data_IF_814746943445
#
_entry.id   IF_814746943445
#
_cell.length_a   1.000
_cell.length_b   1.000
_cell.length_c   1.000
_cell.angle_alpha   90.00
_cell.angle_beta   90.00
_cell.angle_gamma   90.00
#
_symmetry.space_group_name_H-M   'P 1'
#
loop_
_entity.id
_entity.type
_entity.pdbx_description
1 polymer ?
#
# COMPACT_ATOMS: atom_id res chain seq x y z
N UNK A 1 26.36 -5.33 -9.91
CA UNK A 1 25.30 -5.14 -9.63
C UNK A 1 25.13 -4.16 -8.47
N UNK A 2 25.26 -2.53 -9.57
CA UNK A 2 24.84 -1.75 -8.29
C UNK A 2 23.53 -2.17 -6.98
N UNK A 3 24.20 -1.58 -5.87
CA UNK A 3 23.57 -2.45 -4.78
C UNK A 3 22.47 -0.76 -4.95
N UNK A 4 21.27 -1.05 -5.59
CA UNK A 4 19.94 -0.49 -5.60
C UNK A 4 19.39 -0.03 -4.13
N UNK A 5 19.56 1.24 -3.47
CA UNK A 5 19.18 1.37 -2.15
C UNK A 5 18.00 1.83 -2.61
N UNK A 6 16.70 1.12 -1.91
CA UNK A 6 15.26 1.35 -2.12
C UNK A 6 15.32 2.54 -1.09
N UNK A 7 15.73 2.62 -0.18
CA UNK A 7 15.31 3.44 1.06
C UNK A 7 16.05 4.61 0.48
N UNK A 8 16.99 5.14 -0.23
CA UNK A 8 17.29 6.07 -0.93
C UNK A 8 16.04 6.57 -2.45
N UNK A 9 15.89 5.67 -2.81
CA UNK A 9 14.83 5.57 -3.59
C UNK A 9 13.38 6.28 -3.15
N UNK A 10 12.96 5.84 -2.42
CA UNK A 10 11.74 6.52 -1.43
C UNK A 10 12.10 7.82 -0.61
N UNK A 11 13.33 7.94 -0.45
CA UNK A 11 13.98 9.46 -0.08
C UNK A 11 13.55 10.43 -1.21
N UNK A 12 14.31 9.77 -2.05
CA UNK A 12 14.32 10.72 -3.50
C UNK A 12 12.67 10.59 -4.15
N UNK A 13 11.53 10.04 -3.22
CA UNK A 13 10.10 10.10 -3.96
C UNK A 13 9.99 9.15 -5.26
N UNK A 14 11.06 8.51 -5.35
CA UNK A 14 11.05 7.68 -7.10
C UNK A 14 10.18 6.28 -6.90
N UNK A 15 9.22 6.56 -6.41
CA UNK A 15 8.45 4.93 -6.03
C UNK A 15 7.95 4.21 -7.40
N UNK A 16 8.26 4.39 -8.34
CA UNK A 16 8.07 3.28 -9.29
C UNK A 16 9.59 2.30 -9.24
N UNK A 17 10.61 3.47 -9.32
CA UNK A 17 11.91 2.59 -9.10
C UNK A 17 12.56 1.71 -7.81
N UNK A 18 11.82 2.56 -6.75
CA UNK A 18 12.14 1.92 -5.43
C UNK A 18 10.93 0.51 -5.80
N UNK A 19 10.15 0.31 -6.26
CA UNK A 19 9.27 -0.64 -6.25
C UNK A 19 9.69 -1.86 -7.18
N UNK A 20 10.03 -1.14 -8.57
CA UNK A 20 11.02 -2.44 -9.29
C UNK A 20 12.12 -3.28 -8.17
N UNK A 21 12.79 -2.44 -8.19
CA UNK A 21 13.97 -2.60 -7.50
C UNK A 21 13.73 -3.49 -5.82
N UNK A 22 12.54 -3.22 -5.03
CA UNK A 22 12.10 -4.39 -3.77
C UNK A 22 11.59 -5.57 -5.32
N UNK A 23 10.66 -5.35 -5.93
CA UNK A 23 10.44 -6.81 -6.55
C UNK A 23 11.56 -7.50 -7.01
N UNK A 24 12.65 -7.00 -7.78
CA UNK A 24 13.64 -7.82 -8.16
C UNK A 24 14.22 -8.52 -6.40
N UNK A 25 14.25 -7.97 -5.56
CA UNK A 25 14.94 -8.56 -4.49
C UNK A 25 13.62 -9.73 -3.75
N UNK A 26 12.13 -9.20 -4.13
CA UNK A 26 11.04 -10.27 -3.75
C UNK A 26 11.72 -11.60 -4.38
N UNK A 27 12.12 -11.69 -5.60
CA UNK A 27 12.36 -13.04 -6.35
C UNK A 27 12.87 -13.73 -6.00
N UNK A 28 14.44 -13.19 -5.33
CA UNK A 28 15.42 -14.07 -4.81
C UNK A 28 14.99 -14.18 -2.79
N UNK A 29 14.42 -13.44 -2.18
CA UNK A 29 13.97 -13.53 -0.79
C UNK A 29 13.38 -12.82 -1.04
N UNK A 30 11.66 -13.46 -0.18
CA UNK A 30 10.64 -12.87 0.13
C UNK A 30 10.77 -13.25 1.88
N UNK A 31 11.09 -12.02 2.42
CA UNK A 31 11.32 -11.97 3.90
C UNK A 31 10.17 -10.94 4.17
N UNK A 32 9.56 -10.78 5.45
CA UNK A 32 8.52 -10.45 6.40
C UNK A 32 8.68 -8.55 5.95
N UNK A 33 10.51 -8.23 5.88
CA UNK A 33 10.38 -7.01 5.59
C UNK A 33 10.61 -5.95 4.44
N UNK A 34 10.43 -6.94 3.71
CA UNK A 34 10.64 -6.85 2.30
C UNK A 34 9.36 -6.68 1.12
N UNK A 35 8.39 -7.47 2.41
CA UNK A 35 6.78 -7.31 2.16
C UNK A 35 6.45 -6.19 2.69
N UNK A 36 6.86 -6.28 3.72
CA UNK A 36 6.46 -4.49 4.69
C UNK A 36 6.51 -3.42 3.51
N UNK A 37 7.85 -3.45 3.87
CA UNK A 37 8.34 -2.62 2.80
C UNK A 37 7.89 -2.16 1.41
N UNK A 38 7.04 -3.37 0.50
CA UNK A 38 6.10 -3.19 -0.43
C UNK A 38 4.66 -2.70 -0.06
N UNK A 39 4.37 -3.30 1.10
CA UNK A 39 3.32 -2.21 1.02
C UNK A 39 3.49 -0.98 1.46
N UNK A 40 3.99 -0.55 2.25
CA UNK A 40 4.75 1.02 2.50
C UNK A 40 5.03 2.06 1.40
N UNK A 41 5.87 1.34 -0.01
CA UNK A 41 5.92 1.94 -1.41
C UNK A 41 4.47 2.30 -2.03
N UNK A 42 3.55 0.73 -1.38
CA UNK A 42 2.36 1.26 -2.66
C UNK A 42 1.51 1.78 -2.15
N UNK A 43 1.16 2.38 -0.30
CA UNK A 43 0.64 3.11 -0.01
C UNK A 43 1.03 4.36 0.08
N UNK A 44 2.23 4.74 -0.45
CA UNK A 44 2.97 6.34 -0.66
C UNK A 44 2.15 6.54 -2.28
N UNK A 45 2.29 5.83 -2.80
CA UNK A 45 1.40 5.79 -4.00
C UNK A 45 0.20 5.67 -4.30
N UNK A 46 -0.39 5.84 -2.96
CA UNK A 46 -2.19 5.53 -3.22
C UNK A 46 -2.77 4.28 -3.38
N UNK A 47 -1.82 3.32 -3.98
CA UNK A 47 -2.17 2.17 -4.40
C UNK A 47 -2.75 1.39 -3.09
N UNK A 48 -4.08 1.56 -2.78
CA UNK A 48 -3.98 0.73 -1.35
C UNK A 48 -4.14 -0.56 -1.45
N UNK A 49 -5.09 -1.17 -2.86
CA UNK A 49 -5.50 -2.20 -3.11
C UNK A 49 -3.89 -3.18 -3.48
N UNK A 50 -3.14 -2.54 -3.84
CA UNK A 50 -1.94 -3.51 -3.71
C UNK A 50 -0.89 -3.29 -2.45
N UNK A 51 -1.06 -2.43 -1.76
CA UNK A 51 -0.61 -1.96 -0.37
C UNK A 51 -1.38 -3.35 0.87
N UNK A 52 -3.00 -3.18 0.42
CA UNK A 52 -3.65 -4.21 1.55
C UNK A 52 -2.98 -5.84 1.14
N UNK A 53 -2.68 -5.94 -0.68
CA UNK A 53 -2.50 -7.33 -0.73
C UNK A 53 -1.20 -7.32 0.05
N UNK A 54 0.22 -6.73 -0.40
CA UNK A 54 1.53 -6.83 0.61
C UNK A 54 1.57 -7.08 2.27
N UNK A 55 0.71 -6.61 2.93
CA UNK A 55 0.35 -6.61 4.18
C UNK A 55 0.01 -8.12 5.09
N UNK A 56 -1.39 -8.24 3.97
CA UNK A 56 -1.60 -9.79 4.19
C UNK A 56 -0.48 -10.58 4.05
N UNK A 57 -0.10 -10.70 2.98
CA UNK A 57 0.72 -11.89 3.16
C UNK A 57 2.08 -11.50 3.73
N UNK A 58 2.21 -10.62 4.32
CA UNK A 58 2.90 -10.68 6.14
C UNK A 58 2.08 -11.05 6.90
N UNK A 59 1.15 -10.94 6.58
CA UNK A 59 0.18 -11.96 7.91
C UNK A 59 0.00 -13.27 8.20
N UNK A 60 0.03 -13.70 6.79
CA UNK A 60 0.19 -14.88 6.34
C UNK A 60 1.63 -16.00 6.94
N UNK A 61 2.72 -14.94 6.60
CA UNK A 61 3.78 -15.79 7.17
C UNK A 61 4.22 -15.27 8.73
N UNK A 62 3.26 -14.15 9.14
CA UNK A 62 3.42 -13.39 10.64
C UNK A 62 1.72 -13.13 11.37
N UNK A 63 1.12 -14.26 11.59
CA UNK A 63 -0.28 -13.48 11.70
C UNK A 63 -0.64 -12.63 12.90
N UNK A 64 0.79 -12.15 13.94
CA UNK A 64 0.16 -11.25 15.02
C UNK A 64 1.44 -10.50 14.38
N UNK A 65 1.78 -10.04 13.33
CA UNK A 65 2.56 -8.74 12.77
C UNK A 65 1.71 -7.31 13.44
N UNK A 66 1.92 -6.57 14.25
CA UNK A 66 1.40 -5.39 14.82
C UNK A 66 0.81 -4.42 13.56
N UNK A 67 2.64 -4.39 12.85
CA UNK A 67 2.83 -3.23 12.00
C UNK A 67 1.70 -3.66 10.62
N UNK A 68 1.54 -4.63 9.86
CA UNK A 68 0.91 -4.80 9.30
C UNK A 68 -0.24 -4.70 9.46
N UNK A 69 -0.82 -5.00 10.72
CA UNK A 69 -2.87 -4.88 11.05
C UNK A 69 -2.81 -3.71 11.38
N UNK A 70 -1.79 -2.81 11.86
CA UNK A 70 -1.82 -1.22 12.19
C UNK A 70 -2.23 -0.53 10.60
N UNK A 71 -1.42 -1.40 9.14
CA UNK A 71 -1.15 -0.32 8.15
C UNK A 71 -2.57 -0.70 7.50
N UNK A 72 -3.27 -2.22 7.56
CA UNK A 72 -4.35 -2.34 6.94
C UNK A 72 -5.59 -1.54 7.73
N UNK A 73 -5.65 -1.28 8.88
CA UNK A 73 -6.55 -0.18 9.67
C UNK A 73 -6.17 1.11 9.29
N UNK A 74 -5.28 1.78 9.08
CA UNK A 74 -5.12 2.82 8.30
C UNK A 74 -5.88 3.18 6.95
N UNK A 75 -5.42 1.89 6.33
CA UNK A 75 -5.90 2.32 4.95
C UNK A 75 -7.48 1.67 4.89
N UNK A 76 -7.94 0.76 5.90
CA UNK A 76 -9.41 1.00 5.66
C UNK A 76 -10.21 2.21 5.97
N UNK A 77 -9.61 2.91 6.97
CA UNK A 77 -9.75 4.16 7.42
C UNK A 77 -9.66 5.33 5.98
N UNK A 78 -8.85 5.54 6.00
CA UNK A 78 -8.77 5.89 4.52
C UNK A 78 -9.97 5.93 3.32
N UNK A 79 -9.62 4.70 2.89
CA UNK A 79 -10.96 4.10 1.64
C UNK A 79 -12.32 3.93 2.70
N UNK A 80 -12.61 4.47 3.79
CA UNK A 80 -13.70 4.09 4.47
C UNK A 80 -13.96 6.30 4.47
N UNK A 81 -13.12 6.66 4.78
CA UNK A 81 -13.33 7.90 4.49
C UNK A 81 -13.59 8.64 3.36
N UNK A 82 -13.05 8.46 2.13
CA UNK A 82 -13.20 8.82 0.59
C UNK A 82 -14.73 7.82 0.14
N UNK A 83 -15.43 6.95 0.65
CA UNK A 83 -16.31 6.45 0.48
C UNK A 83 -17.64 7.40 0.71
N UNK A 84 -17.12 7.97 2.13
CA UNK A 84 -18.08 9.34 2.57
C UNK A 84 -18.15 10.29 2.06
N UNK A 85 -17.20 10.68 1.28
CA UNK A 85 -17.11 11.94 0.95
C UNK A 85 -17.52 11.81 -0.95
N UNK A 86 -17.92 10.60 -1.14
CA UNK A 86 -18.39 10.49 -2.64
C UNK A 86 -20.12 10.23 -2.23
N UNK A 87 -20.30 9.86 -1.27
CA UNK A 87 -21.86 10.08 -0.73
C UNK A 87 -22.51 11.22 -0.56
N UNK A 88 -21.52 11.75 0.10
CA UNK A 88 -21.71 13.08 0.56
C UNK A 88 -22.13 14.16 -0.78
N UNK A 89 -21.26 14.07 -1.74
CA UNK A 89 -21.70 14.64 -2.68
C UNK A 89 -22.65 14.44 -4.08
N UNK A 90 -23.61 15.59 -3.59
CA UNK A 90 -25.12 15.67 -4.12
C UNK A 90 -25.33 15.47 -5.73
N UNK A 91 -24.05 15.14 -6.31
CA UNK A 91 -24.26 15.13 -7.79
C UNK A 91 -24.75 13.75 -7.90
N UNK A 92 -25.03 12.88 -7.14
CA UNK A 92 -25.62 11.82 -7.59
C UNK A 92 -26.67 11.40 -6.97
N UNK A 93 -28.00 12.88 -6.83
CA UNK A 93 -29.30 12.79 -6.65
C UNK A 93 -29.48 12.18 -7.56
N UNK A 94 -30.25 10.91 -7.74
CA UNK A 94 -30.84 10.28 -8.61
C UNK A 94 -32.28 11.15 -8.93
N UNK A 95 -32.50 11.68 -7.91
CA UNK A 95 -34.03 12.79 -7.94
C UNK A 95 -33.65 13.93 -8.94
N UNK A 96 -32.42 14.04 -9.79
CA UNK A 96 -32.52 15.05 -10.30
C UNK A 96 -32.62 15.18 -12.01
N UNK A 97 -33.12 13.76 -12.13
CA UNK A 97 -33.57 12.67 -13.22
C UNK A 97 -34.77 12.71 -13.21
N UNK A 98 -35.31 12.94 -12.59
CA UNK A 98 -36.89 12.41 -12.75
C UNK A 98 -37.76 13.78 -13.52
#
# INVERSE_FOLDING_TARGET
MENINIEKLIEEHRLDEALEALNARLESNKSVKNLLLGGKITMMQQKYGDSLNFFYKVLEIEPDNVEAQSKISSIRGILNITNSFYFENTYLDSSLYE
#
